data_IF_077250986094
#
_entry.id   IF_077250986094
#
_cell.length_a   1.000
_cell.length_b   1.000
_cell.length_c   1.000
_cell.angle_alpha   90.00
_cell.angle_beta   90.00
_cell.angle_gamma   90.00
#
_symmetry.space_group_name_H-M   'P 1'
#
loop_
_entity.id
_entity.type
_entity.pdbx_description
1 polymer ?
#
# COMPACT_ATOMS: atom_id res chain seq x y z
N UNK A 1 10.47 7.31 23.37
CA UNK A 1 10.57 7.81 21.72
C UNK A 1 10.03 9.27 22.18
N UNK A 2 10.95 9.92 21.38
CA UNK A 2 10.94 11.81 21.46
C UNK A 2 10.02 11.97 20.06
N UNK A 3 8.40 12.24 20.47
CA UNK A 3 7.73 12.81 19.30
C UNK A 3 8.34 14.02 18.48
N UNK A 4 9.38 14.40 17.95
CA UNK A 4 9.70 15.70 17.50
C UNK A 4 9.44 15.56 15.92
N UNK A 5 9.34 16.95 15.24
CA UNK A 5 8.57 17.50 14.03
C UNK A 5 9.28 16.56 12.97
N UNK A 6 10.63 16.23 13.25
CA UNK A 6 11.74 14.87 12.51
C UNK A 6 11.08 14.05 12.25
N UNK A 7 10.73 13.16 13.59
CA UNK A 7 10.00 11.93 13.24
C UNK A 7 8.43 11.78 12.99
N UNK A 8 8.22 12.54 12.79
CA UNK A 8 6.25 13.30 12.42
C UNK A 8 6.56 13.30 10.77
N UNK A 9 7.56 13.92 10.44
CA UNK A 9 8.05 14.04 8.88
C UNK A 9 7.99 12.78 8.07
N UNK A 10 8.96 12.52 8.90
CA UNK A 10 9.04 11.06 8.63
C UNK A 10 7.91 9.83 8.28
N UNK A 11 7.62 9.76 9.21
CA UNK A 11 6.55 8.95 9.18
C UNK A 11 5.12 9.44 8.45
N UNK A 12 5.13 10.79 8.14
CA UNK A 12 4.25 11.18 6.75
C UNK A 12 5.01 10.70 5.72
N UNK A 13 5.74 11.27 5.50
CA UNK A 13 6.13 10.40 4.28
C UNK A 13 6.24 9.19 3.77
N UNK A 14 6.55 8.49 4.95
CA UNK A 14 6.54 6.87 4.74
C UNK A 14 5.16 6.64 4.73
N UNK A 15 3.95 7.02 5.10
CA UNK A 15 2.80 6.73 4.73
C UNK A 15 2.44 6.96 4.01
N UNK A 16 2.43 8.45 3.68
CA UNK A 16 2.37 8.55 2.07
C UNK A 16 2.77 7.89 0.98
N UNK A 17 4.06 7.50 0.72
CA UNK A 17 4.55 6.48 0.47
C UNK A 17 3.99 4.74 0.20
N UNK A 18 3.34 4.42 1.32
CA UNK A 18 2.83 3.42 1.41
C UNK A 18 1.29 3.14 0.75
N UNK A 19 0.69 4.41 1.18
CA UNK A 19 -0.63 5.08 0.67
C UNK A 19 -0.34 4.92 -1.09
N UNK A 20 0.62 5.45 -1.34
CA UNK A 20 0.60 5.81 -3.10
C UNK A 20 1.44 4.54 -3.33
N UNK A 21 2.24 3.81 -3.29
CA UNK A 21 2.42 2.51 -3.44
C UNK A 21 1.05 1.50 -3.93
N UNK A 22 0.47 1.33 -2.73
CA UNK A 22 -0.53 0.49 -2.50
C UNK A 22 -1.91 1.20 -3.71
N UNK A 23 -1.79 2.25 -4.09
CA UNK A 23 -3.07 2.95 -4.64
C UNK A 23 -2.90 2.81 -6.08
N UNK A 24 -0.69 2.95 -6.48
CA UNK A 24 -0.74 2.53 -8.13
C UNK A 24 -0.86 1.37 -8.50
N UNK A 25 -0.76 -0.03 -7.32
CA UNK A 25 -0.64 -1.48 -7.56
C UNK A 25 -2.14 -1.59 -7.48
N UNK A 26 -2.72 -1.10 -6.81
CA UNK A 26 -4.48 -1.53 -7.30
C UNK A 26 -4.92 -1.04 -8.05
N UNK A 27 -4.66 -0.16 -8.48
CA UNK A 27 -5.16 1.26 -10.21
C UNK A 27 -4.73 0.21 -11.53
N UNK A 28 -3.51 -0.05 -11.08
CA UNK A 28 -2.74 -0.85 -12.12
C UNK A 28 -4.06 -2.12 -12.58
N UNK A 29 -3.81 -3.21 -11.33
CA UNK A 29 -4.62 -4.28 -11.23
C UNK A 29 -5.96 -3.83 -12.07
N UNK A 30 -6.81 -2.54 -11.54
CA UNK A 30 -8.37 -2.25 -11.64
C UNK A 30 -7.96 -2.15 -13.71
N UNK A 31 -7.41 -1.04 -14.10
CA UNK A 31 -7.01 -0.70 -15.18
C UNK A 31 -6.84 -1.59 -16.14
N UNK A 32 -6.02 -2.96 -15.84
CA UNK A 32 -6.04 -3.99 -16.63
C UNK A 32 -6.92 -5.05 -16.40
N UNK A 33 -7.98 -4.76 -15.48
CA UNK A 33 -9.15 -5.84 -15.87
C UNK A 33 -10.71 -5.12 -17.03
N UNK A 34 -10.55 -3.85 -16.41
CA UNK A 34 -11.39 -2.53 -17.27
C UNK A 34 -11.54 -2.76 -18.41
N UNK A 35 -9.85 -2.63 -19.11
CA UNK A 35 -9.02 -2.24 -20.09
C UNK A 35 -9.75 -2.94 -21.53
N UNK A 36 -10.49 -4.11 -21.30
CA UNK A 36 -11.14 -4.72 -22.61
C UNK A 36 -12.50 -3.73 -22.87
N UNK A 37 -13.08 -3.72 -21.55
CA UNK A 37 -14.61 -3.22 -21.72
C UNK A 37 -14.31 -1.60 -22.02
N UNK A 38 -13.40 -1.37 -21.66
CA UNK A 38 -13.18 0.75 -22.15
C UNK A 38 -12.96 0.68 -23.62
N UNK A 39 -12.38 -0.29 -24.32
CA UNK A 39 -11.98 -0.17 -25.43
C UNK A 39 -13.02 -0.76 -26.55
N UNK A 40 -14.21 -1.24 -26.41
CA UNK A 40 -15.25 -1.64 -26.73
C UNK A 40 -15.86 -0.48 -27.57
N UNK A 41 -16.63 -0.68 -28.28
CA UNK A 41 -17.69 -0.02 -29.30
C UNK A 41 -19.16 0.80 -28.39
N UNK A 42 -19.51 0.09 -27.30
CA UNK A 42 -20.34 0.80 -26.17
C UNK A 42 -19.93 0.57 -25.18
N UNK A 43 -18.43 1.61 -24.92
CA UNK A 43 -17.70 1.80 -23.61
C UNK A 43 -18.00 2.00 -22.12
N UNK A 44 -18.83 1.60 -21.49
CA UNK A 44 -19.75 1.87 -20.45
C UNK A 44 -18.71 1.83 -19.10
N UNK A 45 -17.49 1.09 -19.44
CA UNK A 45 -16.42 1.04 -18.64
C UNK A 45 -15.29 2.22 -18.74
N UNK A 46 -15.10 3.09 -19.96
CA UNK A 46 -14.33 3.81 -20.18
C UNK A 46 -14.25 5.20 -18.94
N UNK A 47 -15.08 5.61 -18.34
CA UNK A 47 -15.02 6.40 -17.41
C UNK A 47 -14.29 5.65 -16.10
N UNK A 48 -14.26 4.73 -15.58
CA UNK A 48 -13.45 4.15 -14.48
C UNK A 48 -11.87 3.37 -14.79
N UNK A 49 -12.27 3.02 -16.03
CA UNK A 49 -10.71 3.25 -16.78
C UNK A 49 -9.65 3.87 -16.62
N UNK A 50 -10.40 5.12 -17.10
CA UNK A 50 -9.47 6.70 -17.15
C UNK A 50 -8.79 6.66 -15.48
N UNK A 51 -9.87 6.92 -14.92
CA UNK A 51 -10.10 6.91 -13.51
C UNK A 51 -8.54 6.18 -12.44
N UNK A 52 -8.72 4.86 -13.29
CA UNK A 52 -7.55 3.87 -12.91
C UNK A 52 -6.38 4.17 -13.80
N UNK A 53 -6.34 4.79 -14.80
CA UNK A 53 -4.95 5.28 -15.35
C UNK A 53 -4.82 6.48 -14.68
N UNK A 54 -5.96 7.47 -14.52
CA UNK A 54 -4.95 8.76 -13.80
C UNK A 54 -4.65 8.47 -12.19
N UNK A 55 -5.73 7.70 -11.54
CA UNK A 55 -5.04 7.35 -10.11
C UNK A 55 -3.64 6.70 -9.77
N UNK A 56 -3.22 5.78 -11.34
CA UNK A 56 -1.97 5.68 -11.09
C UNK A 56 -1.00 6.64 -11.23
N UNK A 57 -1.09 7.06 -12.37
CA UNK A 57 0.15 8.61 -12.61
C UNK A 57 -0.06 8.91 -11.39
N UNK A 58 -0.89 9.59 -10.72
CA UNK A 58 -1.52 10.62 -9.53
C UNK A 58 -0.24 9.83 -8.24
N UNK A 59 -0.70 8.82 -8.13
CA UNK A 59 0.13 7.87 -7.44
C UNK A 59 1.51 7.57 -7.35
N UNK A 60 1.69 7.10 -8.28
CA UNK A 60 3.20 7.23 -9.02
C UNK A 60 4.05 8.86 -8.67
N UNK A 61 3.04 9.72 -9.13
CA UNK A 61 3.87 10.73 -8.95
C UNK A 61 4.21 11.36 -7.04
N UNK A 62 3.30 10.54 -6.65
CA UNK A 62 2.88 11.12 -5.14
C UNK A 62 4.40 9.94 -4.20
N UNK A 63 4.00 8.94 -4.80
CA UNK A 63 5.24 7.98 -4.45
C UNK A 63 6.44 8.75 -4.65
N UNK A 64 7.08 8.87 -5.24
CA UNK A 64 8.40 9.32 -6.21
C UNK A 64 9.15 11.01 -5.07
N UNK A 65 7.87 11.71 -5.35
CA UNK A 65 7.85 12.79 -4.17
C UNK A 65 7.88 12.78 -2.70
N UNK A 66 7.45 11.28 -2.51
CA UNK A 66 7.39 11.27 -1.15
C UNK A 66 8.66 10.36 -0.83
N UNK A 67 9.32 9.40 -1.86
CA UNK A 67 10.33 9.09 -1.50
C UNK A 67 11.24 9.88 -1.65
N UNK A 68 11.68 10.80 -2.24
CA UNK A 68 12.52 11.89 -2.10
C UNK A 68 12.38 12.95 -0.48
N UNK A 69 11.37 13.23 0.02
CA UNK A 69 11.05 14.08 0.92
C UNK A 69 11.55 12.90 2.12
N UNK A 70 11.35 11.59 1.65
CA UNK A 70 11.74 10.57 2.72
C UNK A 70 12.86 10.57 3.45
N UNK A 71 13.88 10.54 1.99
CA UNK A 71 15.42 10.73 1.94
C UNK A 71 15.65 11.46 2.48
N UNK A 72 15.24 12.86 2.75
CA UNK A 72 15.95 14.20 3.35
C UNK A 72 15.39 13.94 4.92
N UNK A 73 14.48 13.51 5.43
CA UNK A 73 13.97 13.08 6.94
C UNK A 73 14.72 12.45 6.97
N UNK A 74 15.04 11.18 6.04
CA UNK A 74 15.89 9.74 7.37
C UNK A 74 17.77 10.46 7.44
N UNK A 75 18.18 11.33 6.00
CA UNK A 75 19.52 12.08 5.82
C UNK A 75 19.68 12.97 7.09
N UNK A 76 18.86 13.92 7.87
CA UNK A 76 18.12 14.47 9.02
C UNK A 76 18.44 13.71 10.14
N UNK A 77 17.45 12.51 10.10
CA UNK A 77 17.67 11.82 11.98
C UNK A 77 18.84 11.07 12.02
N UNK A 78 19.70 10.34 10.56
CA UNK A 78 20.96 9.89 10.83
C UNK A 78 21.69 10.86 11.02
N UNK A 79 21.55 11.90 10.50
CA UNK A 79 23.07 12.98 10.91
C UNK A 79 22.78 13.65 12.25
N UNK A 80 21.66 13.70 12.78
CA UNK A 80 21.41 14.77 14.00
C UNK A 80 21.24 16.16 13.57
N UNK A 81 20.98 16.45 11.76
CA UNK A 81 21.32 17.73 11.49
C UNK A 81 20.04 18.01 11.64
N UNK A 82 19.86 19.74 11.17
CA UNK A 82 18.41 20.44 10.69
C UNK A 82 18.34 20.03 9.32
N UNK A 83 16.69 19.60 8.90
CA UNK A 83 16.54 19.70 7.53
C UNK A 83 17.44 20.41 6.26
N UNK A 84 17.60 21.98 6.56
CA UNK A 84 18.38 22.20 5.68
C UNK A 84 19.91 21.64 5.12
N UNK A 85 20.47 21.22 6.39
CA UNK A 85 21.79 20.99 6.67
C UNK A 85 21.81 19.58 5.97
N UNK A 86 20.95 18.98 5.47
CA UNK A 86 20.76 17.12 5.84
C UNK A 86 21.04 17.02 3.95
N UNK A 87 20.55 18.43 3.25
CA UNK A 87 20.93 17.82 1.85
C UNK A 87 22.43 17.53 1.41
N UNK A 88 22.95 18.00 1.87
CA UNK A 88 24.93 18.09 2.19
C UNK A 88 25.46 16.57 2.79
N UNK A 89 24.24 15.85 2.92
CA UNK A 89 24.58 14.31 3.79
C UNK A 89 23.94 13.62 2.92
N UNK A 90 23.23 14.15 1.86
CA UNK A 90 22.37 12.84 1.24
C UNK A 90 23.54 12.15 0.41
N UNK A 91 24.50 12.56 -0.31
CA UNK A 91 25.59 11.36 -1.03
C UNK A 91 25.98 10.92 -0.17
N UNK A 92 26.36 11.48 0.93
CA UNK A 92 27.53 9.91 1.98
C UNK A 92 25.83 8.86 2.48
N UNK A 93 24.90 9.15 2.95
CA UNK A 93 23.26 8.54 3.24
C UNK A 93 23.42 7.21 1.86
N UNK A 94 23.41 7.67 0.52
CA UNK A 94 23.03 6.97 -0.77
C UNK A 94 24.57 6.39 -0.67
N UNK A 95 25.51 6.75 -0.58
CA UNK A 95 26.76 5.84 -1.14
C UNK A 95 27.41 5.35 0.10
N UNK A 96 27.36 4.97 1.37
CA UNK A 96 27.95 4.89 2.55
C UNK A 96 26.95 3.80 3.56
N UNK A 97 25.42 3.45 2.94
CA UNK A 97 24.35 3.15 3.87
C UNK A 97 23.65 2.35 3.52
N UNK A 98 23.13 1.41 4.13
CA UNK A 98 21.98 0.01 3.90
C UNK A 98 20.94 1.04 3.67
N UNK A 99 20.63 1.71 4.02
CA UNK A 99 19.57 2.94 3.55
C UNK A 99 19.82 3.72 2.43
N UNK A 100 20.43 3.75 2.09
CA UNK A 100 20.56 4.67 0.52
C UNK A 100 20.73 3.88 -0.60
N UNK A 101 21.56 2.22 -0.27
CA UNK A 101 21.04 1.27 -1.35
C UNK A 101 19.98 0.65 -1.31
N UNK A 102 18.82 0.47 0.01
CA UNK A 102 17.40 0.16 -0.17
C UNK A 102 16.61 1.00 -0.89
N UNK A 103 16.80 2.24 -0.34
CA UNK A 103 15.74 3.40 -1.02
C UNK A 103 16.29 3.30 -2.49
N UNK A 104 17.41 3.52 -3.03
CA UNK A 104 17.44 3.72 -4.23
C UNK A 104 16.80 2.52 -5.41
N UNK A 105 16.90 1.31 -4.94
CA UNK A 105 16.02 0.17 -5.15
C UNK A 105 14.83 0.57 -5.30
N UNK A 106 13.72 0.65 -4.00
CA UNK A 106 12.79 1.39 -4.29
C UNK A 106 12.44 2.66 -5.36
N UNK A 107 12.89 3.71 -5.09
CA UNK A 107 13.41 4.78 -6.01
C UNK A 107 13.20 4.60 -7.54
N UNK A 108 14.06 3.50 -8.08
CA UNK A 108 14.42 3.34 -9.29
C UNK A 108 13.35 2.43 -9.54
N UNK A 109 12.55 1.58 -8.70
CA UNK A 109 11.44 0.78 -8.74
C UNK A 109 10.44 2.13 -9.28
N UNK A 110 10.04 3.44 -8.37
CA UNK A 110 9.25 3.70 -8.46
C UNK A 110 9.12 5.00 -9.78
N UNK A 111 10.47 4.93 -9.96
CA UNK A 111 10.29 6.08 -11.31
C UNK A 111 10.10 5.21 -12.30
N UNK A 112 10.68 3.40 -12.25
CA UNK A 112 10.02 2.58 -13.67
C UNK A 112 8.54 2.81 -13.55
N UNK A 113 7.65 2.24 -12.40
CA UNK A 113 6.76 2.65 -12.78
C UNK A 113 5.50 3.75 -13.23
N UNK A 114 6.33 4.99 -12.83
CA UNK A 114 5.87 6.14 -13.04
C UNK A 114 5.74 6.48 -14.51
N UNK A 115 7.24 5.93 -15.20
CA UNK A 115 7.34 5.95 -16.60
C UNK A 115 5.97 4.77 -17.20
N UNK A 116 6.26 3.64 -16.40
CA UNK A 116 4.71 2.94 -17.39
C UNK A 116 3.60 3.22 -17.04
N UNK A 117 3.30 4.14 -16.05
CA UNK A 117 2.15 5.13 -15.82
C UNK A 117 1.83 5.88 -16.88
N UNK A 118 3.24 6.18 -17.46
CA UNK A 118 2.80 7.77 -18.78
C UNK A 118 2.84 7.12 -19.74
N UNK A 119 3.42 5.86 -20.17
CA UNK A 119 2.75 5.10 -21.04
C UNK A 119 1.65 4.82 -21.62
N UNK A 120 1.36 4.85 -22.79
CA UNK A 120 0.13 4.71 -23.66
C UNK A 120 -0.49 3.85 -24.07
N UNK A 121 0.71 3.24 -24.57
CA UNK A 121 0.65 1.85 -25.40
C UNK A 121 0.91 0.91 -23.92
N UNK A 122 -0.21 -0.44 -24.23
CA UNK A 122 -0.11 -1.74 -23.65
C UNK A 122 0.73 -2.36 -24.45
N UNK A 123 1.90 -2.97 -24.05
CA UNK A 123 2.46 -3.80 -24.44
C UNK A 123 3.43 -5.25 -23.51
N UNK A 124 3.90 -6.01 -23.96
CA UNK A 124 4.01 -7.26 -23.07
C UNK A 124 5.45 -6.57 -21.71
N UNK A 125 5.66 -5.73 -22.61
CA UNK A 125 7.44 -5.22 -21.69
C UNK A 125 7.13 -4.19 -21.13
N UNK A 126 6.26 -3.26 -20.84
CA UNK A 126 5.64 -2.30 -20.47
C UNK A 126 5.36 -3.19 -19.22
N UNK A 127 4.62 -4.09 -19.15
CA UNK A 127 3.76 -5.01 -17.86
C UNK A 127 4.60 -5.46 -17.16
N UNK A 128 5.72 -6.18 -18.05
CA UNK A 128 6.94 -6.75 -17.51
C UNK A 128 7.66 -5.84 -16.46
N UNK A 129 7.68 -4.64 -17.02
CA UNK A 129 8.49 -3.66 -16.07
C UNK A 129 7.83 -2.79 -15.17
N UNK A 130 6.38 -2.89 -14.96
CA UNK A 130 5.59 -2.25 -14.22
C UNK A 130 6.29 -3.11 -13.21
N UNK A 131 5.58 -4.67 -13.14
CA UNK A 131 5.42 -5.79 -12.20
C UNK A 131 7.05 -6.26 -11.58
N UNK A 132 8.10 -5.75 -12.18
CA UNK A 132 9.38 -5.61 -11.61
C UNK A 132 9.21 -4.73 -10.91
N UNK A 133 9.07 -3.22 -11.53
CA UNK A 133 8.89 -2.34 -10.12
C UNK A 133 8.74 -2.54 -9.18
N UNK A 134 7.34 -3.24 -8.99
CA UNK A 134 6.11 -3.10 -7.85
C UNK A 134 7.20 -4.20 -6.70
N UNK A 135 7.51 -5.43 -7.67
CA UNK A 135 8.83 -6.10 -6.83
C UNK A 135 9.89 -5.40 -6.16
N UNK A 136 10.63 -4.51 -7.09
CA UNK A 136 11.96 -3.89 -6.61
C UNK A 136 11.56 -3.09 -5.73
N UNK A 137 10.33 -2.03 -5.54
CA UNK A 137 9.95 -0.76 -4.67
C UNK A 137 9.23 -2.30 -3.31
N UNK A 138 8.70 -3.20 -3.05
CA UNK A 138 8.41 -3.85 -2.49
C UNK A 138 9.22 -4.45 -1.56
N UNK A 139 10.50 -4.91 -2.23
CA UNK A 139 11.84 -5.16 -1.71
C UNK A 139 12.52 -4.09 -0.99
N UNK A 140 12.92 -3.14 -1.60
CA UNK A 140 13.68 -1.83 -1.67
C UNK A 140 12.63 -1.89 -0.12
N UNK A 141 11.93 -1.25 0.12
CA UNK A 141 11.02 -1.26 1.17
C UNK A 141 10.86 -1.99 2.35
N UNK A 142 11.11 -3.17 1.95
CA UNK A 142 10.97 -4.27 2.98
C UNK A 142 13.02 -3.83 3.53
N UNK A 143 13.79 -4.02 2.69
CA UNK A 143 15.12 -3.58 3.34
C UNK A 143 15.39 -2.46 4.41
N UNK A 144 14.48 -1.06 4.36
CA UNK A 144 14.39 0.03 5.08
C UNK A 144 14.07 -0.21 6.43
N UNK A 145 13.38 -0.91 6.64
CA UNK A 145 12.91 -1.40 7.55
C UNK A 145 13.79 -2.60 8.79
N UNK A 146 12.93 -3.17 10.12
CA UNK A 146 13.90 -4.08 10.78
C UNK A 146 14.20 -5.18 10.67
N UNK A 147 13.51 -5.69 9.17
CA UNK A 147 14.02 -6.68 8.47
C UNK A 147 15.07 -7.01 8.36
N UNK A 148 15.96 -5.90 7.86
CA UNK A 148 17.00 -5.88 7.24
C UNK A 148 18.25 -6.42 8.63
N UNK A 149 17.66 -6.14 9.96
CA UNK A 149 18.85 -6.14 11.09
C UNK A 149 19.14 -7.27 11.02
N UNK A 150 18.10 -8.72 10.46
CA UNK A 150 18.89 -10.02 9.80
C UNK A 150 19.84 -10.29 8.54
N UNK A 151 20.08 -8.91 8.25
CA UNK A 151 21.35 -9.14 6.87
C UNK A 151 20.54 -8.56 5.61
N UNK A 152 21.02 -8.76 4.50
CA UNK A 152 20.34 -7.91 3.25
C UNK A 152 19.52 -9.16 2.64
N UNK A 153 19.93 -10.81 2.94
CA UNK A 153 20.29 -12.00 2.49
C UNK A 153 19.17 -12.47 2.90
N UNK A 154 18.41 -12.35 3.72
CA UNK A 154 17.41 -12.91 5.00
C UNK A 154 15.90 -13.74 4.80
N UNK A 155 15.89 -14.67 5.05
CA UNK A 155 14.05 -14.90 5.21
C UNK A 155 13.49 -13.97 5.87
N UNK A 156 14.31 -13.39 6.48
CA UNK A 156 13.08 -11.84 7.30
C UNK A 156 12.73 -10.79 6.36
N UNK A 157 13.52 -10.42 5.13
CA UNK A 157 13.45 -9.51 3.72
C UNK A 157 12.38 -9.96 2.97
N UNK A 158 12.21 -11.82 3.05
CA UNK A 158 11.70 -12.31 1.67
C UNK A 158 10.20 -12.27 2.35
N UNK A 159 10.14 -12.64 3.60
CA UNK A 159 8.64 -12.61 3.90
C UNK A 159 8.20 -11.03 4.63
N UNK A 160 8.73 -10.15 4.94
CA UNK A 160 8.16 -8.89 4.60
C UNK A 160 8.14 -8.18 3.65
N UNK A 161 9.16 -8.57 2.03
CA UNK A 161 8.73 -7.99 1.09
C UNK A 161 7.28 -8.65 0.34
N UNK A 162 7.24 -9.89 0.79
CA UNK A 162 5.82 -10.47 0.28
C UNK A 162 4.54 -9.87 1.28
N UNK A 163 5.13 -9.53 2.35
CA UNK A 163 3.75 -8.67 3.34
C UNK A 163 3.82 -7.45 2.48
N UNK A 164 4.60 -6.46 2.21
CA UNK A 164 4.41 -5.19 1.04
C UNK A 164 3.45 -5.55 0.02
N UNK A 165 4.25 -6.35 -0.51
CA UNK A 165 3.41 -6.98 -1.86
C UNK A 165 1.75 -7.24 -1.75
N UNK A 166 1.69 -8.21 -1.14
CA UNK A 166 0.10 -8.75 -0.53
C UNK A 166 -0.66 -7.83 0.21
N UNK A 167 0.09 -6.33 1.18
CA UNK A 167 -1.00 -5.36 1.13
C UNK A 167 -0.75 -4.31 0.58
N UNK A 168 -0.08 -3.99 -0.44
CA UNK A 168 -0.20 -3.39 -1.48
C UNK A 168 -1.15 -3.76 -2.47
N UNK A 169 -1.46 -5.32 -2.88
CA UNK A 169 -2.17 -5.91 -3.49
C UNK A 169 -4.09 -5.78 -2.83
N UNK A 170 -3.93 -6.23 -1.24
CA UNK A 170 -5.47 -6.32 -0.79
C UNK A 170 -5.33 -4.49 -1.12
N UNK A 171 -4.86 -3.94 0.25
CA UNK A 171 -4.81 -2.50 0.50
C UNK A 171 -5.35 -1.41 -0.70
N UNK A 172 -4.55 -1.80 -2.04
CA UNK A 172 -4.69 -0.90 -2.88
C UNK A 172 -5.68 -1.00 -3.83
N UNK A 173 -6.09 -2.19 -4.05
CA UNK A 173 -7.77 -2.80 -4.95
C UNK A 173 -9.10 -2.64 -3.70
N UNK A 174 -8.57 -2.23 -2.41
CA UNK A 174 -9.87 -1.66 -2.10
C UNK A 174 -9.89 -0.29 -2.14
N UNK A 175 -8.73 0.78 -1.91
CA UNK A 175 -8.43 1.72 -1.92
C UNK A 175 -8.56 2.27 -3.24
N UNK A 176 -8.15 1.76 -4.25
CA UNK A 176 -8.13 2.54 -5.94
C UNK A 176 -9.73 2.32 -6.10
N UNK A 177 -9.82 1.23 -5.85
CA UNK A 177 -11.75 0.60 -6.41
C UNK A 177 -12.81 1.45 -5.56
N UNK A 178 -12.38 1.58 -4.30
CA UNK A 178 -13.60 2.43 -3.42
C UNK A 178 -13.60 3.82 -3.15
N UNK A 179 -12.39 4.52 -3.68
CA UNK A 179 -12.72 6.32 -3.93
C UNK A 179 -12.30 6.24 -5.14
N UNK A 180 -11.80 6.04 -6.31
CA UNK A 180 -11.56 6.58 -7.69
C UNK A 180 -12.80 5.63 -8.88
N UNK A 181 -12.23 4.23 -8.72
CA UNK A 181 -12.97 3.28 -9.89
C UNK A 181 -14.38 2.95 -9.82
N UNK A 182 -14.82 2.55 -8.81
CA UNK A 182 -16.23 1.88 -8.60
C UNK A 182 -17.26 2.93 -8.96
N UNK A 183 -17.15 4.02 -8.28
CA UNK A 183 -17.72 5.07 -8.23
C UNK A 183 -18.06 5.31 -9.79
N UNK A 184 -17.52 5.27 -10.67
CA UNK A 184 -17.54 5.85 -12.05
C UNK A 184 -18.21 4.77 -12.81
N UNK A 185 -18.39 3.36 -12.20
CA UNK A 185 -19.17 2.68 -12.73
C UNK A 185 -20.54 3.00 -12.25
N UNK A 186 -21.59 4.10 -11.80
CA UNK A 186 -22.70 4.16 -11.06
C UNK A 186 -23.53 4.40 -12.24
N UNK A 187 -23.66 3.85 -13.40
CA UNK A 187 -24.70 4.16 -14.51
C UNK A 187 -25.36 2.32 -14.89
N UNK A 188 -26.70 2.53 -15.04
CA UNK A 188 -26.88 1.59 -15.08
C UNK A 188 -26.74 0.62 -16.14
N UNK A 189 -26.36 1.04 -16.99
CA UNK A 189 -25.44 0.67 -18.59
C UNK A 189 -24.10 0.06 -17.98
N UNK A 190 -23.90 0.39 -16.41
CA UNK A 190 -22.53 -0.38 -16.19
C UNK A 190 -22.25 -1.25 -15.33
N UNK A 191 -23.79 -1.67 -14.98
CA UNK A 191 -23.63 -2.32 -13.86
C UNK A 191 -23.42 -3.59 -13.80
N UNK A 192 -23.44 -4.08 -14.77
CA UNK A 192 -22.81 -6.11 -15.11
C UNK A 192 -21.41 -5.48 -14.99
N UNK A 193 -20.76 -4.85 -15.26
CA UNK A 193 -19.17 -4.48 -15.00
C UNK A 193 -18.86 -4.26 -13.66
N UNK A 194 -19.73 -3.16 -13.33
CA UNK A 194 -19.66 -2.81 -11.76
C UNK A 194 -19.70 -4.21 -10.83
N UNK A 195 -20.50 -5.30 -11.19
CA UNK A 195 -20.30 -6.72 -10.39
C UNK A 195 -19.47 -7.45 -10.88
N UNK A 196 -19.04 -7.66 -11.92
CA UNK A 196 -17.80 -8.46 -12.27
C UNK A 196 -16.84 -8.23 -11.59
N UNK A 197 -16.48 -6.98 -11.55
CA UNK A 197 -15.11 -5.79 -11.01
C UNK A 197 -15.01 -5.95 -9.53
N UNK A 198 -16.43 -5.97 -9.20
CA UNK A 198 -16.81 -5.98 -7.59
C UNK A 198 -16.29 -7.36 -7.38
N UNK A 199 -16.88 -8.65 -7.82
CA UNK A 199 -16.44 -9.88 -7.53
C UNK A 199 -14.47 -10.60 -7.53
N UNK A 200 -14.36 -9.58 -9.00
CA UNK A 200 -12.45 -9.70 -8.90
C UNK A 200 -11.71 -8.90 -7.84
N UNK A 201 -12.35 -7.86 -7.34
CA UNK A 201 -11.94 -7.16 -6.06
C UNK A 201 -12.04 -7.89 -4.76
N UNK A 202 -13.43 -8.68 -4.81
CA UNK A 202 -13.58 -9.49 -3.23
C UNK A 202 -12.91 -10.57 -3.26
N UNK A 203 -12.51 -11.15 -4.21
CA UNK A 203 -11.89 -12.60 -4.40
C UNK A 203 -10.52 -12.23 -4.56
N UNK A 204 -9.56 -11.16 -5.29
CA UNK A 204 -8.17 -11.03 -5.20
C UNK A 204 -7.64 -11.07 -3.84
N UNK A 205 -8.81 -9.66 -3.47
CA UNK A 205 -8.34 -9.52 -2.16
C UNK A 205 -8.53 -10.03 -0.83
N UNK A 206 -9.24 -11.45 -0.88
CA UNK A 206 -9.38 -12.29 0.40
C UNK A 206 -8.09 -13.13 0.18
N UNK A 207 -7.69 -13.57 -1.07
CA UNK A 207 -6.62 -14.37 -1.30
C UNK A 207 -5.16 -13.14 -0.87
N UNK A 208 -5.50 -11.94 -1.30
CA UNK A 208 -4.42 -11.01 -0.35
C UNK A 208 -4.39 -10.73 0.96
N UNK A 209 -5.39 -10.68 1.78
CA UNK A 209 -5.70 -11.01 3.37
C UNK A 209 -5.30 -12.22 3.68
N UNK A 210 -5.18 -13.07 3.49
CA UNK A 210 -4.68 -14.50 3.91
C UNK A 210 -3.25 -14.60 3.77
N UNK A 211 -2.89 -13.87 2.72
CA UNK A 211 -1.01 -13.88 3.28
C UNK A 211 -0.51 -12.57 3.95
N UNK A 212 -1.63 -11.31 3.82
CA UNK A 212 -1.21 -10.63 4.80
C UNK A 212 -1.07 -10.92 6.06
N UNK A 213 -2.28 -11.37 6.67
CA UNK A 213 -2.62 -12.45 8.10
C UNK A 213 -1.17 -13.62 8.48
N UNK A 214 -0.70 -14.26 7.72
CA UNK A 214 0.19 -14.95 7.72
C UNK A 214 1.32 -14.59 8.19
N UNK A 215 1.71 -13.41 6.95
CA UNK A 215 3.25 -12.65 7.05
C UNK A 215 3.04 -12.15 7.82
N UNK A 216 2.28 -11.64 8.67
CA UNK A 216 2.11 -10.27 9.73
C UNK A 216 2.26 -10.66 10.87
N UNK A 217 2.04 -12.55 11.15
CA UNK A 217 1.67 -13.04 12.25
C UNK A 217 3.59 -13.04 12.89
N UNK A 218 3.58 -13.22 11.51
CA UNK A 218 5.50 -13.44 11.19
C UNK A 218 6.51 -12.46 11.42
N UNK A 219 6.08 -11.42 11.24
CA UNK A 219 6.99 -9.86 11.75
C UNK A 219 6.31 -9.46 12.77
N UNK A 220 5.00 -9.90 13.24
CA UNK A 220 4.84 -9.69 14.63
C UNK A 220 5.70 -10.27 15.84
N UNK A 221 5.89 -11.66 15.50
CA UNK A 221 6.87 -12.46 16.62
C UNK A 221 7.94 -11.88 16.60
N UNK A 222 8.65 -12.05 15.43
CA UNK A 222 9.71 -11.38 15.26
C UNK A 222 10.46 -9.60 15.99
N UNK A 223 9.11 -8.96 15.66
CA UNK A 223 9.00 -7.31 16.34
C UNK A 223 8.68 -7.71 17.68
N UNK A 224 8.02 -8.97 18.22
CA UNK A 224 7.75 -8.74 19.51
C UNK A 224 9.29 -9.57 20.79
N UNK A 225 9.98 -10.08 19.92
CA UNK A 225 11.00 -11.27 20.44
C UNK A 225 9.89 -12.54 20.89
N UNK A 226 9.00 -12.50 20.02
CA UNK A 226 8.27 -13.49 20.87
C UNK A 226 7.23 -13.47 22.32
N UNK A 227 7.48 -12.05 22.59
CA UNK A 227 6.61 -11.66 24.02
C UNK A 227 5.66 -11.02 24.07
N UNK A 228 4.34 -11.52 25.05
CA UNK A 228 3.25 -11.12 24.99
C UNK A 228 3.60 -9.77 25.92
N UNK A 229 4.10 -9.36 27.06
CA UNK A 229 4.33 -8.51 27.73
C UNK A 229 5.21 -7.49 27.00
N UNK A 230 6.08 -7.48 25.88
CA UNK A 230 6.67 -6.77 25.29
C UNK A 230 5.54 -5.96 24.69
N UNK A 231 4.58 -6.66 24.13
CA UNK A 231 3.40 -6.24 23.25
C UNK A 231 2.21 -4.98 24.39
N UNK A 232 2.47 -5.57 25.08
CA UNK A 232 1.59 -4.73 26.28
C UNK A 232 1.90 -3.47 27.19
N UNK A 233 3.65 -3.82 27.18
CA UNK A 233 3.99 -2.33 27.38
C UNK A 233 5.07 -1.10 26.67
N UNK A 234 4.67 -1.75 25.30
CA UNK A 234 5.89 -0.95 24.65
C UNK A 234 4.97 0.18 23.62
N UNK A 235 5.40 1.33 23.30
CA UNK A 235 4.81 2.55 22.55
C UNK A 235 4.89 1.41 20.71
N UNK A 236 5.87 0.56 20.69
CA UNK A 236 5.68 -0.08 19.38
C UNK A 236 4.07 -1.19 19.51
N UNK A 237 3.70 -1.79 20.65
CA UNK A 237 3.05 -2.80 20.84
C UNK A 237 1.72 -2.07 20.86
N UNK A 238 1.42 -0.91 21.50
CA UNK A 238 0.27 -0.01 21.85
C UNK A 238 -0.34 0.66 19.93
N UNK A 239 0.99 1.05 18.95
CA UNK A 239 0.88 0.68 17.53
C UNK A 239 0.15 0.21 16.76
N UNK A 240 1.14 -0.89 17.30
CA UNK A 240 0.37 -2.35 16.74
C UNK A 240 -0.83 -3.14 17.09
N UNK A 241 -0.99 -2.44 18.33
CA UNK A 241 -2.64 -3.19 18.38
C UNK A 241 -3.62 -1.73 18.15
N UNK A 242 -3.40 -0.91 17.52
CA UNK A 242 -3.81 -0.01 16.71
C UNK A 242 -4.24 -0.04 15.44
N UNK A 243 -2.89 -1.06 14.84
CA UNK A 243 -3.20 -1.49 13.40
C UNK A 243 -3.71 -2.69 13.23
N UNK A 244 -3.83 -3.24 14.25
CA UNK A 244 -4.32 -4.88 14.49
C UNK A 244 -5.99 -4.32 14.63
N UNK A 245 -6.61 -3.37 15.39
CA UNK A 245 -7.57 -2.98 15.50
C UNK A 245 -8.06 -2.67 14.03
N UNK A 246 -7.65 -1.82 13.10
CA UNK A 246 -7.73 -0.93 12.14
C UNK A 246 -8.25 -2.59 11.43
N UNK A 247 -7.34 -3.10 10.91
CA UNK A 247 -7.25 -4.27 10.12
C UNK A 247 -8.45 -4.80 10.53
N UNK A 248 -8.94 -5.06 11.70
CA UNK A 248 -10.36 -5.90 12.58
C UNK A 248 -11.45 -5.09 11.41
N UNK A 249 -11.35 -3.82 11.79
CA UNK A 249 -12.88 -2.79 11.18
C UNK A 249 -12.57 -3.43 9.53
N UNK A 250 -11.44 -3.04 8.90
CA UNK A 250 -11.16 -3.21 7.28
C UNK A 250 -11.84 -4.75 7.17
N UNK A 251 -11.38 -5.17 8.27
CA UNK A 251 -12.08 -7.12 7.81
C UNK A 251 -13.48 -6.84 8.07
N UNK A 252 -14.16 -6.84 8.91
CA UNK A 252 -15.18 -6.70 9.19
C UNK A 252 -15.89 -5.72 8.02
N UNK A 253 -16.03 -4.06 7.47
CA UNK A 253 -16.45 -4.34 6.38
C UNK A 253 -16.14 -4.95 5.09
N UNK A 254 -15.02 -5.57 4.83
CA UNK A 254 -14.91 -6.50 3.73
C UNK A 254 -15.86 -7.39 3.92
N UNK A 255 -16.30 -8.31 4.97
CA UNK A 255 -16.88 -9.09 5.00
C UNK A 255 -18.56 -8.62 5.14
N UNK A 256 -18.65 -7.63 5.63
CA UNK A 256 -19.81 -6.98 5.33
C UNK A 256 -20.31 -6.65 3.47
N UNK A 257 -19.78 -6.43 3.00
CA UNK A 257 -18.96 -6.25 1.46
C UNK A 257 -19.61 -7.26 0.64
N UNK A 258 -18.46 -8.63 1.20
CA UNK A 258 -18.46 -10.19 0.40
C UNK A 258 -19.53 -10.74 0.77
N UNK A 259 -20.18 -10.73 2.01
CA UNK A 259 -21.45 -11.56 2.69
C UNK A 259 -22.73 -11.25 2.70
N UNK A 260 -22.83 -9.45 2.26
CA UNK A 260 -24.41 -8.84 2.48
C UNK A 260 -24.65 -8.32 1.03
N UNK A 261 -23.30 -7.19 0.98
CA UNK A 261 -24.05 -5.94 -0.09
C UNK A 261 -23.36 -6.53 -1.57
N UNK A 262 -22.45 -7.24 -2.05
CA UNK A 262 -22.13 -8.18 -3.01
C UNK A 262 -23.20 -9.19 -3.71
N UNK A 263 -23.55 -9.84 -2.84
CA UNK A 263 -24.96 -10.85 -2.83
C UNK A 263 -26.13 -10.83 -3.34
N UNK A 264 -26.53 -9.30 -2.78
CA UNK A 264 -27.50 -8.44 -2.68
C UNK A 264 -27.58 -7.95 -3.81
N UNK A 265 -26.67 -6.89 -4.27
CA UNK A 265 -26.28 -6.51 -5.79
C UNK A 265 -26.21 -6.96 -6.93
N UNK A 266 -25.57 -8.13 -7.10
CA UNK A 266 -25.46 -9.51 -7.91
C UNK A 266 -27.37 -9.70 -8.04
N UNK A 267 -28.46 -9.81 -6.99
CA UNK A 267 -29.89 -10.36 -6.83
C UNK A 267 -30.51 -9.51 -7.58
N UNK A 268 -30.03 -8.06 -7.47
CA UNK A 268 -31.19 -7.17 -7.73
C UNK A 268 -30.54 -6.18 -8.98
N UNK A 269 -29.12 -5.74 -9.25
CA UNK A 269 -29.01 -5.03 -9.74
C UNK A 269 -29.13 -3.56 -9.33
N UNK A 270 -29.66 -3.01 -8.56
CA UNK A 270 -30.33 -2.10 -8.49
C UNK A 270 -29.48 -0.36 -8.04
N UNK A 271 -29.67 0.18 -8.42
CA UNK A 271 -28.93 1.66 -8.44
C UNK A 271 -28.72 1.47 -6.83
N UNK A 272 -29.06 1.28 -5.64
CA UNK A 272 -29.24 1.53 -4.25
C UNK A 272 -28.43 0.85 -3.37
N UNK A 273 -27.82 -0.87 -4.38
CA UNK A 273 -27.69 -1.75 -3.51
C UNK A 273 -26.15 -1.65 -4.09
N UNK A 274 -25.54 -0.70 -5.40
CA UNK A 274 -24.25 -0.62 -5.71
C UNK A 274 -24.19 0.76 -4.78
N UNK A 275 -24.71 1.94 -4.54
CA UNK A 275 -24.22 3.22 -3.87
C UNK A 275 -24.14 1.73 -2.23
N UNK A 276 -24.69 0.88 -2.11
CA UNK A 276 -24.54 0.47 -0.56
C UNK A 276 -22.98 -0.25 -1.00
N UNK A 277 -22.76 -0.88 -1.87
CA UNK A 277 -21.88 -1.78 -2.02
C UNK A 277 -20.46 -0.58 -2.13
N UNK A 278 -20.88 0.64 -2.88
CA UNK A 278 -19.68 1.32 -3.33
C UNK A 278 -19.12 2.28 -2.01
N UNK A 279 -20.03 2.60 -0.61
CA UNK A 279 -20.08 3.01 0.54
C UNK A 279 -19.32 2.02 1.20
N UNK A 280 -19.52 0.98 1.21
CA UNK A 280 -18.77 0.31 2.16
C UNK A 280 -17.13 -0.03 1.99
N UNK A 281 -17.06 0.12 0.98
CA UNK A 281 -15.97 0.17 -0.01
C UNK A 281 -15.17 1.09 0.42
N UNK A 282 -15.71 2.13 -0.20
CA UNK A 282 -15.07 3.42 0.24
C UNK A 282 -14.60 3.66 2.36
N UNK A 283 -15.64 3.08 3.18
CA UNK A 283 -15.21 3.30 4.45
C UNK A 283 -14.08 2.36 4.75
N UNK A 284 -14.40 0.90 4.12
CA UNK A 284 -13.44 0.25 4.17
C UNK A 284 -11.57 1.11 3.57
N UNK A 285 -11.70 1.49 2.63
CA UNK A 285 -10.63 2.30 2.06
C UNK A 285 -10.14 2.95 2.84
N UNK A 286 -11.16 4.23 4.09
CA UNK A 286 -10.47 4.87 4.74
C UNK A 286 -9.69 4.23 5.77
N UNK A 287 -10.42 3.24 6.43
CA UNK A 287 -9.84 2.16 7.23
C UNK A 287 -8.16 1.79 6.73
N UNK A 288 -8.25 1.22 5.68
CA UNK A 288 -6.95 0.66 4.66
C UNK A 288 -6.25 1.82 4.41
N UNK A 289 -6.43 3.21 4.80
CA UNK A 289 -5.51 4.59 4.75
C UNK A 289 -5.04 4.35 6.41
N UNK A 290 -5.79 4.34 7.09
CA UNK A 290 -5.41 3.77 8.31
C UNK A 290 -4.13 2.80 8.71
N UNK A 291 -4.43 1.89 8.26
CA UNK A 291 -3.94 1.10 8.68
C UNK A 291 -2.26 1.25 7.60
N UNK A 292 -2.24 1.97 6.72
CA UNK A 292 -1.08 2.08 6.18
C UNK A 292 -0.39 3.20 6.50
N UNK A 293 -1.29 4.07 7.91
CA UNK A 293 -0.37 5.39 8.73
C UNK A 293 0.17 4.56 10.12
N UNK A 294 -0.88 3.73 10.52
CA UNK A 294 -0.26 3.18 11.50
C UNK A 294 1.13 1.95 11.02
N UNK A 295 1.03 1.81 10.07
CA UNK A 295 2.13 0.89 9.62
C UNK A 295 3.65 0.71 9.40
N UNK A 296 3.04 2.66 8.85
CA UNK A 296 4.76 3.98 8.61
C UNK A 296 5.08 4.01 9.89
N UNK A 297 4.24 4.20 11.25
CA UNK A 297 4.40 4.58 12.60
C UNK A 297 5.32 3.68 13.07
N UNK A 298 4.52 1.95 12.62
CA UNK A 298 5.05 1.01 13.58
C UNK A 298 6.75 1.30 12.63
N UNK A 299 6.94 1.01 11.81
CA UNK A 299 8.00 0.69 10.63
C UNK A 299 9.02 1.70 11.73
N UNK A 300 8.70 2.80 12.35
CA UNK A 300 9.64 3.97 12.75
C UNK A 300 9.67 4.22 14.10
N UNK A 301 9.29 3.17 14.74
CA UNK A 301 9.03 2.69 16.34
C UNK A 301 10.38 1.83 17.06
N UNK A 302 11.16 1.67 17.93
CA UNK A 302 11.73 1.03 18.24
C UNK A 302 10.90 -0.26 18.73
N UNK A 303 11.90 -1.34 18.04
CA UNK A 303 10.97 -2.84 18.51
C UNK A 303 10.92 -3.14 19.42
N UNK A 304 9.56 -3.65 19.86
CA UNK A 304 8.67 -4.17 20.99
C UNK A 304 10.14 -5.16 22.18
N UNK A 305 10.58 -5.96 21.22
CA UNK A 305 12.17 -6.71 21.93
C UNK A 305 13.08 -6.13 23.18
N UNK A 306 13.57 -4.86 22.36
CA UNK A 306 14.39 -4.06 23.09
C UNK A 306 13.53 -3.44 24.41
N UNK A 307 12.34 -3.52 24.57
CA UNK A 307 12.13 -3.18 25.94
C UNK A 307 12.18 -3.89 27.43
N UNK A 308 12.13 -5.16 26.86
CA UNK A 308 12.40 -6.40 27.72
C UNK A 308 13.68 -6.57 28.41
N UNK A 309 14.83 -5.08 27.76
CA UNK A 309 16.28 -4.97 28.58
C UNK A 309 16.31 -4.03 28.35
#
# INVERSE_FOLDING_TARGET
MRVDGLWIGQVAMAALMNVAFAFAVGSALLGAWLAKDAQAKVAPARPAWLRAQRSMLTACVVLVLADLGWLLYQAAAMSGSALPQAFGVIPTVLAQTHVGYAWSVAFIGALVLLLTAMSSHASTLRNALLWLAVIAIAGGKASLGHAADAGPASAAIGVHTLHVLATSVWGGLVVAAGLAVLPALGTSTARGILIRTAMQVSNVSLVAVVLVLLTGIFNTVRGSGGSFEAIEISTWGHVLTLKLALVALALVLGGLNRFSALPRLRRTASTMDAHTFTNVLYLEALAMIGVFVAAAALSHSVPAYVSLG
#
